data_IF_151028608018
#
_entry.id   IF_151028608018
#
_cell.length_a   1.000
_cell.length_b   1.000
_cell.length_c   1.000
_cell.angle_alpha   90.00
_cell.angle_beta   90.00
_cell.angle_gamma   90.00
#
_symmetry.space_group_name_H-M   'P 1'
#
loop_
_entity.id
_entity.type
_entity.pdbx_description
1 polymer ?
#
# COMPACT_ATOMS: atom_id res chain seq x y z
N UNK A 1 6.16 16.57 0.70
CA UNK A 1 5.37 17.80 0.59
C UNK A 1 4.24 18.01 1.58
N UNK A 2 3.87 19.09 2.64
CA UNK A 2 2.80 19.25 3.86
C UNK A 2 1.85 19.98 3.24
N UNK A 3 0.38 19.75 3.46
CA UNK A 3 -0.85 19.70 2.90
C UNK A 3 -1.18 20.89 3.77
N UNK A 4 -1.61 22.03 3.03
CA UNK A 4 -2.82 23.13 4.20
C UNK A 4 -3.75 22.38 5.10
N UNK A 5 -3.77 22.67 6.34
CA UNK A 5 -4.77 22.16 7.21
C UNK A 5 -6.33 22.25 6.48
N UNK A 6 -6.12 23.64 6.28
CA UNK A 6 -7.46 24.44 5.75
C UNK A 6 -8.02 23.71 4.65
N UNK A 7 -7.08 23.23 3.17
CA UNK A 7 -7.76 22.91 2.38
C UNK A 7 -8.24 21.67 2.57
N UNK A 8 -7.76 20.81 3.44
CA UNK A 8 -8.06 19.47 4.03
C UNK A 8 -9.05 19.40 4.60
N UNK A 9 -9.26 20.27 5.70
CA UNK A 9 -10.31 20.46 6.49
C UNK A 9 -11.92 20.84 5.45
N UNK A 10 -11.40 21.61 4.71
CA UNK A 10 -12.66 22.42 3.90
C UNK A 10 -13.34 21.12 3.21
N UNK A 11 -12.14 20.21 2.44
CA UNK A 11 -11.97 19.04 1.48
C UNK A 11 -12.78 17.85 2.23
N UNK A 12 -13.14 17.55 3.71
CA UNK A 12 -13.20 16.61 4.38
C UNK A 12 -14.85 17.10 4.86
N UNK A 13 -14.85 18.42 4.92
CA UNK A 13 -16.70 18.73 5.11
C UNK A 13 -17.17 18.28 3.60
N UNK A 14 -16.58 19.01 2.57
CA UNK A 14 -17.16 18.98 1.11
C UNK A 14 -17.36 17.95 0.56
N UNK A 15 -16.12 16.81 0.89
CA UNK A 15 -16.51 15.44 0.16
C UNK A 15 -17.73 14.83 0.62
N UNK A 16 -18.23 14.18 -0.37
CA UNK A 16 -19.64 13.44 -0.16
C UNK A 16 -19.52 12.00 -0.06
N UNK A 17 -20.10 10.92 1.05
CA UNK A 17 -19.95 10.05 0.17
C UNK A 17 -21.61 9.46 0.35
N UNK A 18 -21.25 8.60 -1.24
CA UNK A 18 -22.38 8.17 -1.39
C UNK A 18 -23.58 7.33 -0.71
N UNK A 19 -24.73 7.33 -0.70
CA UNK A 19 -25.00 6.32 0.07
C UNK A 19 -25.10 4.69 0.01
N UNK A 20 -24.47 4.42 -1.03
CA UNK A 20 -24.35 3.09 -1.83
C UNK A 20 -22.76 2.82 -0.89
N UNK A 21 -21.90 3.71 -1.00
CA UNK A 21 -20.99 3.31 0.13
C UNK A 21 -21.05 3.06 1.71
N UNK A 22 -21.53 4.37 2.29
CA UNK A 22 -22.39 3.87 3.46
C UNK A 22 -23.11 2.71 3.82
N UNK A 23 -23.88 1.91 3.01
CA UNK A 23 -23.85 0.94 2.76
C UNK A 23 -23.00 0.06 2.83
N UNK A 24 -22.31 -0.33 2.57
CA UNK A 24 -20.83 -0.82 2.13
C UNK A 24 -20.01 -0.55 3.24
N UNK A 25 -20.01 0.21 4.01
CA UNK A 25 -19.43 0.76 5.38
C UNK A 25 -20.00 0.15 6.56
N UNK A 26 -21.52 -0.42 6.41
CA UNK A 26 -22.56 -0.55 7.31
C UNK A 26 -22.60 -2.23 7.52
N UNK A 27 -22.02 -3.29 6.39
CA UNK A 27 -21.81 -4.37 5.73
C UNK A 27 -20.51 -4.53 6.85
N UNK A 28 -19.62 -3.45 6.25
CA UNK A 28 -18.25 -4.16 7.08
C UNK A 28 -18.11 -4.12 8.51
N UNK A 29 -18.64 -3.47 8.91
CA UNK A 29 -18.36 -2.87 10.26
C UNK A 29 -19.61 -3.45 10.79
N UNK A 30 -20.79 -4.17 10.48
CA UNK A 30 -22.14 -5.36 11.45
C UNK A 30 -21.74 -6.16 12.02
N UNK A 31 -20.45 -6.52 11.82
CA UNK A 31 -20.35 -7.86 12.51
C UNK A 31 -19.55 -7.68 14.40
N UNK A 32 -19.62 -5.88 14.29
CA UNK A 32 -19.49 -5.60 15.78
C UNK A 32 -20.36 -4.70 16.21
N UNK A 33 -21.95 -5.10 15.81
CA UNK A 33 -22.62 -4.39 16.34
C UNK A 33 -22.93 -4.04 17.13
N UNK A 34 -22.89 -5.79 18.26
CA UNK A 34 -22.96 -6.16 19.73
C UNK A 34 -21.75 -5.40 20.80
N UNK A 35 -20.74 -4.91 20.08
CA UNK A 35 -19.28 -4.74 20.82
C UNK A 35 -19.72 -3.12 21.53
N UNK A 36 -19.51 -2.80 22.68
CA UNK A 36 -19.27 -1.51 23.06
C UNK A 36 -18.03 -1.37 23.54
N UNK A 37 -17.62 -0.16 22.88
CA UNK A 37 -16.28 0.73 23.64
C UNK A 37 -16.47 1.85 23.64
N UNK A 38 -15.70 2.39 24.59
CA UNK A 38 -15.89 3.88 25.29
C UNK A 38 -17.11 4.69 25.57
N UNK A 39 -18.15 3.75 25.74
CA UNK A 39 -19.60 4.08 26.53
C UNK A 39 -20.58 4.28 25.18
N UNK A 40 -19.78 3.72 24.08
CA UNK A 40 -20.76 3.96 22.60
C UNK A 40 -20.71 2.96 22.01
N UNK A 41 -21.82 2.29 21.15
CA UNK A 41 -21.38 0.64 20.18
C UNK A 41 -19.98 1.35 19.42
N UNK A 42 -19.41 -0.17 19.13
CA UNK A 42 -18.14 0.55 18.16
C UNK A 42 -18.41 0.48 16.85
N UNK A 43 -19.05 -0.25 16.32
CA UNK A 43 -19.72 1.03 15.23
C UNK A 43 -19.74 2.10 14.77
N UNK A 44 -19.93 2.93 15.95
CA UNK A 44 -20.07 3.82 16.02
C UNK A 44 -18.68 4.74 15.26
N UNK A 45 -17.53 4.38 16.01
CA UNK A 45 -16.09 4.79 15.92
C UNK A 45 -15.79 4.45 14.74
N UNK A 46 -15.78 2.77 14.25
CA UNK A 46 -15.51 2.44 12.91
C UNK A 46 -16.14 3.17 11.96
N UNK A 47 -17.41 3.58 11.90
CA UNK A 47 -18.03 4.13 11.03
C UNK A 47 -17.75 5.75 10.33
N UNK A 48 -17.16 6.21 11.49
CA UNK A 48 -16.57 7.68 11.94
C UNK A 48 -15.27 7.59 11.21
N UNK A 49 -14.20 6.77 11.55
CA UNK A 49 -12.77 6.03 11.00
C UNK A 49 -12.95 6.23 9.21
N UNK A 50 -13.59 4.97 9.36
CA UNK A 50 -14.04 4.67 7.81
C UNK A 50 -14.33 5.64 6.68
N UNK A 51 -15.55 7.07 7.49
CA UNK A 51 -16.13 7.76 6.54
C UNK A 51 -14.68 9.13 6.82
N UNK A 52 -13.69 9.22 7.45
CA UNK A 52 -12.85 10.04 7.57
C UNK A 52 -11.63 9.97 6.53
N UNK A 53 -11.55 8.31 6.37
CA UNK A 53 -10.41 7.83 5.74
C UNK A 53 -10.72 8.03 4.10
N UNK A 54 -11.97 7.69 3.79
CA UNK A 54 -12.14 7.65 2.74
C UNK A 54 -12.61 8.41 2.09
N UNK A 55 -12.82 9.35 2.93
CA UNK A 55 -12.68 11.34 2.43
C UNK A 55 -11.57 11.89 2.29
N UNK A 56 -10.10 11.31 3.25
CA UNK A 56 -9.53 11.71 3.05
C UNK A 56 -8.57 11.20 1.29
N UNK A 57 -8.90 9.83 1.59
CA UNK A 57 -8.29 8.89 0.07
C UNK A 57 -8.85 9.89 -1.01
N UNK A 58 -10.02 10.33 -0.96
CA UNK A 58 -10.75 10.50 -2.29
C UNK A 58 -10.44 12.45 -2.44
N UNK A 59 -10.30 13.25 -1.13
CA UNK A 59 -9.31 14.59 -1.97
C UNK A 59 -8.13 14.27 -1.99
N UNK A 60 -7.37 13.60 -2.03
CA UNK A 60 -5.74 13.15 -2.33
C UNK A 60 -5.82 12.66 -3.38
N UNK A 61 -7.14 12.18 -4.09
CA UNK A 61 -7.03 11.99 -5.18
C UNK A 61 -7.48 12.87 -6.37
N UNK A 62 -7.71 14.08 -5.88
CA UNK A 62 -8.17 15.03 -6.47
C UNK A 62 -9.63 15.06 -6.47
N UNK A 63 -10.58 14.21 -6.13
CA UNK A 63 -12.03 13.78 -6.34
C UNK A 63 -12.71 14.57 -4.91
N UNK A 64 -14.20 14.93 -5.26
CA UNK A 64 -15.23 15.57 -4.33
C UNK A 64 -16.11 14.42 -3.73
N UNK A 65 -16.29 13.37 -4.71
CA UNK A 65 -17.15 11.89 -4.12
C UNK A 65 -16.56 10.59 -3.95
N UNK A 66 -16.14 9.90 -2.97
CA UNK A 66 -15.69 8.58 -2.84
C UNK A 66 -16.29 7.68 -3.67
N UNK A 67 -15.66 6.31 -3.81
CA UNK A 67 -15.80 5.62 -4.35
C UNK A 67 -15.60 4.32 -3.61
N UNK A 68 -15.63 3.21 -4.02
CA UNK A 68 -15.55 1.93 -3.16
C UNK A 68 -14.15 1.45 -2.93
N UNK A 69 -13.45 1.85 -4.04
CA UNK A 69 -12.05 1.73 -4.19
C UNK A 69 -11.48 3.00 -3.14
N UNK A 70 -11.96 3.86 -2.96
CA UNK A 70 -11.25 4.60 -1.27
C UNK A 70 -12.03 3.96 0.06
N UNK A 71 -13.15 3.49 -0.15
CA UNK A 71 -13.65 2.41 1.00
C UNK A 71 -12.56 1.44 1.12
N UNK A 72 -12.28 0.40 0.06
CA UNK A 72 -11.20 -0.33 0.19
C UNK A 72 -10.13 -0.64 0.69
N UNK A 73 -9.52 1.06 0.65
CA UNK A 73 -8.09 1.67 1.07
C UNK A 73 -8.59 1.95 2.45
N UNK A 74 -9.42 2.54 3.00
CA UNK A 74 -10.00 2.81 4.26
C UNK A 74 -10.22 1.29 5.56
N UNK A 75 -10.29 0.84 4.86
CA UNK A 75 -10.68 -0.45 5.07
C UNK A 75 -9.38 -1.84 5.57
N UNK A 76 -8.32 -1.21 4.40
CA UNK A 76 -6.61 -1.89 4.63
C UNK A 76 -6.33 -1.18 5.14
N UNK A 77 -6.07 0.29 5.76
CA UNK A 77 -5.67 1.10 7.05
C UNK A 77 -6.42 0.45 7.92
N UNK A 78 -7.40 0.22 8.19
CA UNK A 78 -7.71 0.08 9.36
C UNK A 78 -7.05 -1.68 10.00
N UNK A 79 -7.52 -2.94 8.80
CA UNK A 79 -6.77 -3.96 9.22
C UNK A 79 -5.30 -3.74 9.10
N UNK A 80 -4.64 -3.11 8.57
CA UNK A 80 -3.06 -2.38 8.81
C UNK A 80 -2.62 -1.92 10.60
N UNK A 81 -3.55 -1.42 10.95
CA UNK A 81 -3.67 -0.90 12.29
C UNK A 81 -3.51 -1.98 13.68
N UNK A 82 -4.90 -2.75 13.06
CA UNK A 82 -5.33 -3.80 14.15
C UNK A 82 -4.99 -4.84 13.58
N UNK A 83 -4.07 -4.83 12.72
CA UNK A 83 -3.02 -6.81 12.47
C UNK A 83 -1.36 -6.25 12.67
N UNK A 84 -0.97 -5.07 12.85
CA UNK A 84 0.32 -4.59 12.05
C UNK A 84 0.75 -4.33 14.01
N UNK A 85 1.75 -4.91 14.64
CA UNK A 85 2.34 -4.06 15.66
C UNK A 85 3.44 -2.72 15.03
N UNK A 86 3.43 -1.50 16.07
CA UNK A 86 4.31 -0.37 15.96
C UNK A 86 3.91 -0.04 14.64
N UNK A 87 2.81 0.42 14.41
CA UNK A 87 2.15 1.71 13.14
C UNK A 87 2.48 2.63 13.83
N UNK A 88 2.14 3.05 14.85
CA UNK A 88 3.06 4.29 15.59
C UNK A 88 4.31 5.10 14.96
N UNK A 89 5.25 4.08 14.26
CA UNK A 89 6.41 4.78 14.27
C UNK A 89 6.53 6.14 13.19
N UNK A 90 5.12 6.12 12.32
CA UNK A 90 5.11 6.93 11.49
C UNK A 90 5.54 8.49 11.98
N UNK A 91 6.10 9.29 11.19
CA UNK A 91 6.75 10.68 11.79
C UNK A 91 5.96 11.88 11.11
N UNK A 92 6.30 12.54 11.00
CA UNK A 92 6.03 13.62 10.12
C UNK A 92 7.50 13.88 9.18
N UNK A 93 8.41 13.47 9.70
CA UNK A 93 9.67 13.44 8.78
C UNK A 93 9.87 12.04 8.29
N UNK A 94 8.99 10.91 8.27
CA UNK A 94 8.53 9.68 7.75
C UNK A 94 7.29 9.20 8.01
N UNK A 95 6.49 9.71 6.94
CA UNK A 95 4.80 9.62 7.17
C UNK A 95 4.42 8.67 6.38
N UNK A 96 5.03 7.99 5.93
CA UNK A 96 4.71 6.38 5.16
C UNK A 96 4.53 5.16 5.83
N UNK A 97 3.56 4.67 5.34
CA UNK A 97 3.32 3.17 5.84
C UNK A 97 4.26 2.43 5.74
N UNK A 98 4.57 1.64 6.89
CA UNK A 98 6.01 0.42 6.51
C UNK A 98 4.94 -0.75 6.40
N UNK A 99 5.05 -1.24 5.35
CA UNK A 99 4.36 -2.35 4.73
C UNK A 99 4.94 -3.80 5.28
N UNK A 100 4.68 -3.82 6.65
CA UNK A 100 4.95 -4.95 7.50
C UNK A 100 4.24 -5.70 7.38
N UNK A 101 4.22 -7.22 8.01
CA UNK A 101 3.66 -8.88 7.94
C UNK A 101 2.39 -8.27 8.82
N UNK A 102 1.47 -8.84 8.66
CA UNK A 102 0.87 -9.05 10.10
C UNK A 102 1.25 -9.94 11.14
N UNK A 103 0.74 -9.45 11.93
CA UNK A 103 1.29 -10.17 13.61
C UNK A 103 0.22 -10.85 14.37
N UNK A 104 -1.12 -10.37 14.23
CA UNK A 104 -2.22 -10.95 14.63
C UNK A 104 -3.26 -11.05 13.93
N UNK A 105 -4.41 -11.21 14.10
CA UNK A 105 -5.65 -11.17 13.32
C UNK A 105 -6.48 -9.89 13.77
N UNK A 106 -6.42 -9.22 13.03
CA UNK A 106 -7.47 -7.98 13.38
C UNK A 106 -8.54 -8.29 13.35
N UNK A 107 -9.56 -8.85 13.62
CA UNK A 107 -11.27 -9.09 14.15
C UNK A 107 -11.07 -9.43 15.27
N UNK A 108 -10.34 -10.59 16.07
CA UNK A 108 -9.60 -10.60 17.19
C UNK A 108 -9.63 -9.65 18.20
N UNK A 109 -8.05 -9.25 17.67
CA UNK A 109 -8.04 -7.43 18.05
C UNK A 109 -8.95 -6.43 18.54
N UNK A 110 -9.97 -6.12 16.88
CA UNK A 110 -11.56 -5.51 17.53
C UNK A 110 -12.36 -5.47 18.23
N UNK A 111 -12.37 -6.94 18.30
CA UNK A 111 -13.50 -7.86 19.66
C UNK A 111 -12.62 -7.11 21.21
N UNK A 112 -11.28 -7.80 21.11
CA UNK A 112 -10.79 -7.06 22.31
C UNK A 112 -10.64 -5.95 22.60
N UNK A 113 -11.39 -4.96 22.06
CA UNK A 113 -11.29 -3.43 22.63
C UNK A 113 -12.47 -3.02 23.54
N UNK A 114 -13.29 -4.07 23.64
CA UNK A 114 -14.73 -4.20 24.93
C UNK A 114 -13.85 -4.08 25.99
N UNK A 115 -12.38 -4.86 26.29
CA UNK A 115 -11.49 -4.99 26.98
C UNK A 115 -10.75 -3.27 27.68
N UNK A 116 -11.06 -2.09 26.93
CA UNK A 116 -10.38 -0.79 26.90
C UNK A 116 -10.98 0.01 27.66
N UNK A 117 -10.72 0.62 28.48
CA UNK A 117 -11.18 1.40 29.14
C UNK A 117 -10.60 3.02 28.87
N UNK A 118 -10.75 3.93 28.28
CA UNK A 118 -10.89 5.52 27.81
C UNK A 118 -10.17 5.70 29.52
N UNK A 119 -8.84 6.23 29.58
CA UNK A 119 -8.66 6.90 30.71
C UNK A 119 -8.83 8.61 30.77
N UNK A 120 -9.31 9.11 32.03
CA UNK A 120 -9.80 10.45 32.13
C UNK A 120 -9.19 11.47 31.18
N UNK A 121 -7.80 12.05 31.64
CA UNK A 121 -6.06 12.11 31.14
C UNK A 121 -6.70 12.10 29.62
N UNK A 122 -6.82 11.35 28.56
CA UNK A 122 -6.74 10.86 27.75
C UNK A 122 -8.07 11.72 26.98
N UNK A 123 -9.48 11.37 27.62
CA UNK A 123 -10.74 11.69 27.56
C UNK A 123 -10.85 13.53 27.72
N UNK A 124 -9.87 14.11 28.97
CA UNK A 124 -9.39 15.78 28.66
C UNK A 124 -8.75 16.03 27.55
N UNK A 125 -8.21 15.37 27.20
CA UNK A 125 -7.40 15.62 26.32
C UNK A 125 -8.08 16.13 24.78
N UNK A 126 -8.88 14.59 24.33
CA UNK A 126 -9.86 14.32 23.32
C UNK A 126 -10.29 15.95 23.55
N UNK A 127 -11.21 16.12 24.47
CA UNK A 127 -12.21 17.30 24.46
C UNK A 127 -11.29 18.25 24.00
N UNK A 128 -10.28 18.46 24.68
CA UNK A 128 -9.53 19.72 24.39
C UNK A 128 -9.08 20.06 22.99
N UNK A 129 -8.69 18.85 22.13
CA UNK A 129 -8.22 18.93 20.58
C UNK A 129 -9.75 18.94 20.12
N UNK A 130 -10.95 18.54 20.28
CA UNK A 130 -12.41 19.21 19.70
C UNK A 130 -12.27 20.48 19.90
N UNK A 131 -12.35 21.17 20.59
CA UNK A 131 -12.44 22.51 20.95
C UNK A 131 -11.72 23.09 19.87
N UNK A 132 -10.10 23.11 20.00
CA UNK A 132 -9.33 23.76 19.19
C UNK A 132 -9.59 23.60 17.94
N UNK A 133 -9.84 22.52 17.06
CA UNK A 133 -10.39 21.99 16.03
C UNK A 133 -11.82 22.89 16.04
N UNK A 134 -12.72 23.42 16.62
CA UNK A 134 -14.01 23.57 16.76
C UNK A 134 -13.61 25.30 16.16
N UNK A 135 -12.60 26.06 17.12
CA UNK A 135 -12.11 27.06 17.16
C UNK A 135 -11.80 27.37 15.71
N UNK A 136 -10.73 26.52 15.24
CA UNK A 136 -9.69 26.68 14.17
C UNK A 136 -10.87 26.81 13.39
N UNK A 137 -11.92 25.96 13.30
CA UNK A 137 -12.90 25.88 11.92
C UNK A 137 -13.70 27.36 11.67
N UNK A 138 -14.04 27.76 12.78
CA UNK A 138 -15.06 29.07 13.30
C UNK A 138 -14.18 30.48 12.46
N UNK A 139 -12.57 29.97 13.03
CA UNK A 139 -11.93 31.52 13.31
C UNK A 139 -11.58 31.68 11.72
N UNK A 140 -11.33 30.19 10.72
CA UNK A 140 -11.10 30.79 9.16
C UNK A 140 -12.23 30.35 8.40
N UNK A 141 -13.51 30.48 8.79
CA UNK A 141 -15.44 30.45 8.19
C UNK A 141 -15.22 29.50 7.23
N UNK A 142 -14.67 28.05 7.84
CA UNK A 142 -14.60 26.90 7.15
C UNK A 142 -15.84 26.21 6.57
N UNK A 143 -16.95 26.25 7.79
CA UNK A 143 -18.49 25.72 7.65
C UNK A 143 -19.24 26.23 8.59
N UNK A 144 -19.99 26.00 8.11
CA UNK A 144 -21.68 26.21 9.83
C UNK A 144 -21.31 25.63 11.00
N UNK A 145 -21.84 25.81 11.63
CA UNK A 145 -22.25 24.95 13.24
C UNK A 145 -22.51 23.99 13.35
N UNK A 146 -23.25 23.50 12.31
CA UNK A 146 -23.60 21.37 12.42
C UNK A 146 -22.72 20.84 11.88
N UNK A 147 -22.23 21.02 10.53
CA UNK A 147 -21.35 20.44 10.14
C UNK A 147 -19.75 20.73 10.84
N UNK A 148 -19.48 21.79 11.49
CA UNK A 148 -18.17 22.04 12.46
C UNK A 148 -18.24 20.89 13.67
N UNK A 149 -19.79 20.60 14.48
CA UNK A 149 -19.42 19.82 15.24
C UNK A 149 -19.81 18.48 14.88
N UNK A 150 -20.12 18.03 13.72
CA UNK A 150 -20.52 16.71 13.21
C UNK A 150 -19.20 16.21 12.76
N UNK A 151 -17.91 17.45 12.21
CA UNK A 151 -16.93 17.44 12.09
C UNK A 151 -15.40 16.82 13.21
N UNK A 152 -16.22 17.74 14.20
CA UNK A 152 -15.48 17.57 15.80
C UNK A 152 -15.73 15.84 16.19
N UNK A 153 -17.12 15.54 16.15
CA UNK A 153 -17.30 14.68 16.93
C UNK A 153 -16.39 13.15 16.24
N UNK A 154 -16.79 13.67 14.59
CA UNK A 154 -15.97 12.42 13.74
C UNK A 154 -14.60 12.35 14.46
N UNK A 155 -13.75 13.71 14.63
CA UNK A 155 -12.52 13.46 15.05
C UNK A 155 -12.13 12.79 16.42
N UNK A 156 -13.08 13.43 17.63
CA UNK A 156 -13.14 12.72 18.68
C UNK A 156 -12.98 11.29 18.69
N UNK A 157 -14.11 11.03 17.89
CA UNK A 157 -14.29 9.33 17.69
C UNK A 157 -12.76 8.74 16.90
N UNK A 158 -12.30 9.31 15.97
CA UNK A 158 -10.86 8.54 15.13
C UNK A 158 -10.72 9.03 15.70
N UNK A 159 -9.94 9.72 17.33
CA UNK A 159 -9.12 9.67 18.17
C UNK A 159 -9.03 8.83 19.29
N UNK A 160 -10.36 8.64 19.91
CA UNK A 160 -10.91 7.39 20.89
C UNK A 160 -10.48 6.49 20.65
N UNK A 161 -10.83 6.08 19.09
CA UNK A 161 -10.67 4.51 18.29
C UNK A 161 -9.29 4.37 18.58
N UNK A 162 -8.32 5.23 18.20
CA UNK A 162 -7.11 4.83 17.91
C UNK A 162 -6.16 5.02 19.20
N UNK A 163 -6.18 5.96 20.19
CA UNK A 163 -5.84 5.51 21.17
C UNK A 163 -6.63 3.98 21.92
N UNK A 164 -7.29 3.83 21.66
CA UNK A 164 -8.02 2.31 21.62
C UNK A 164 -6.70 1.37 21.36
N UNK A 165 -6.44 1.67 19.98
CA UNK A 165 -5.61 0.54 19.43
C UNK A 165 -4.38 0.70 20.18
N UNK A 166 -3.59 1.96 20.16
CA UNK A 166 -2.25 1.83 20.75
C UNK A 166 -2.20 1.61 22.00
N UNK A 167 -3.34 1.41 22.73
CA UNK A 167 -3.33 1.54 23.98
C UNK A 167 -3.32 -0.36 24.39
N UNK A 168 -4.18 -0.75 23.57
CA UNK A 168 -3.89 -2.46 23.40
C UNK A 168 -3.15 -3.10 22.91
N UNK A 169 -2.63 -2.35 21.76
CA UNK A 169 -1.00 -2.67 21.14
C UNK A 169 0.11 -3.04 22.19
N UNK A 170 -0.34 -2.35 23.05
CA UNK A 170 0.60 -2.04 23.81
C UNK A 170 0.39 -3.46 25.38
N UNK A 171 -0.56 -4.16 25.09
CA UNK A 171 -1.00 -4.82 26.42
C UNK A 171 -1.73 -4.39 27.30
N UNK A 172 -2.06 -3.09 27.23
CA UNK A 172 -2.67 -2.56 28.49
C UNK A 172 -4.25 -2.06 28.14
N UNK A 173 -5.48 -2.03 29.15
CA UNK A 173 -6.57 -1.81 28.99
C UNK A 173 -6.95 -0.88 29.45
N UNK A 174 -6.16 0.27 29.78
CA UNK A 174 -6.45 1.40 30.43
C UNK A 174 -5.79 2.62 29.42
N UNK A 175 -6.62 3.22 28.47
CA UNK A 175 -5.58 4.53 27.60
C UNK A 175 -4.93 5.55 28.74
N UNK A 176 -3.77 6.05 28.32
CA UNK A 176 -3.42 7.46 28.96
C UNK A 176 -2.91 8.34 28.16
N UNK A 177 -2.42 9.74 28.60
CA UNK A 177 -2.50 11.00 27.55
C UNK A 177 -1.02 10.22 26.47
N UNK A 178 -0.49 9.58 26.53
CA UNK A 178 0.57 9.16 25.77
C UNK A 178 0.07 8.66 24.55
N UNK A 179 -1.41 7.94 24.65
CA UNK A 179 -2.23 6.85 23.69
C UNK A 179 -2.68 7.91 22.64
N UNK A 180 -3.11 8.94 23.41
CA UNK A 180 -3.70 10.23 22.87
C UNK A 180 -2.93 10.90 21.82
N UNK A 181 -1.92 11.21 22.50
CA UNK A 181 -0.82 11.90 21.69
C UNK A 181 -0.30 10.98 20.17
N UNK A 182 -0.24 9.55 20.52
CA UNK A 182 -0.26 9.13 19.01
C UNK A 182 -1.04 9.03 18.76
N UNK A 183 -2.75 8.83 18.65
CA UNK A 183 -3.68 8.82 18.13
C UNK A 183 -3.94 10.35 17.00
N UNK A 184 -3.49 11.39 18.27
CA UNK A 184 -3.57 12.78 17.59
C UNK A 184 -2.40 12.85 16.36
N UNK A 185 -1.43 12.63 16.50
CA UNK A 185 -0.35 12.67 15.87
C UNK A 185 -0.34 11.84 14.53
N UNK A 186 -1.06 10.35 14.88
CA UNK A 186 -1.18 9.91 13.36
C UNK A 186 -2.17 9.99 12.05
N UNK A 187 -3.53 10.30 13.02
CA UNK A 187 -4.11 10.88 12.00
C UNK A 187 -3.78 12.13 11.47
N UNK A 188 -3.30 13.23 12.21
CA UNK A 188 -2.91 14.49 11.34
C UNK A 188 -1.51 14.10 10.70
N UNK A 189 -0.60 13.18 10.60
CA UNK A 189 -0.04 12.70 9.45
C UNK A 189 -0.37 12.16 7.89
N UNK A 190 -1.50 11.25 8.71
CA UNK A 190 -2.74 10.75 7.38
C UNK A 190 -2.63 11.59 6.58
N UNK A 191 -3.66 12.61 7.37
CA UNK A 191 -4.26 14.29 6.44
C UNK A 191 -3.10 15.04 5.95
N UNK A 192 -2.23 15.61 6.43
CA UNK A 192 -1.26 16.38 6.10
C UNK A 192 0.01 15.98 5.49
N UNK A 193 0.89 14.83 5.59
CA UNK A 193 1.75 14.42 5.08
C UNK A 193 1.88 13.31 4.22
N UNK A 194 1.18 12.34 4.76
CA UNK A 194 0.87 10.98 3.77
C UNK A 194 0.56 11.35 2.64
N UNK A 195 1.33 10.53 2.04
CA UNK A 195 1.07 10.98 0.12
C UNK A 195 0.27 9.93 -0.38
N UNK A 196 -0.84 10.12 -1.29
CA UNK A 196 -1.77 8.97 -2.22
C UNK A 196 -1.26 7.92 -2.08
N UNK A 197 0.05 7.60 -2.97
CA UNK A 197 0.49 5.95 -3.04
C UNK A 197 0.57 5.35 -1.67
N UNK A 198 0.96 6.44 -0.66
CA UNK A 198 1.08 5.31 0.64
C UNK A 198 -0.22 4.64 1.31
N UNK A 199 -1.67 5.09 1.30
CA UNK A 199 -2.72 4.51 1.08
C UNK A 199 -3.27 3.84 -0.22
N UNK A 200 -2.72 4.03 -1.26
CA UNK A 200 -2.88 2.67 -2.11
C UNK A 200 -1.92 1.90 -2.40
N UNK A 201 -0.86 1.59 -2.16
CA UNK A 201 -0.22 0.55 -1.79
C UNK A 201 -0.45 -0.33 -0.71
N UNK A 202 -1.14 0.16 0.39
CA UNK A 202 -1.80 -1.24 1.58
C UNK A 202 -2.79 -1.86 0.12
N UNK A 203 -3.67 -1.36 -0.35
CA UNK A 203 -4.61 -2.30 -0.75
C UNK A 203 -3.91 -2.83 -2.06
N UNK A 204 -2.76 -2.43 -2.95
CA UNK A 204 -2.45 -2.65 -4.18
C UNK A 204 -1.55 -4.23 -3.50
N UNK A 205 -0.79 -4.02 -2.45
CA UNK A 205 -0.28 -5.20 -2.07
C UNK A 205 -0.94 -6.80 -1.85
N UNK A 206 -2.38 -6.15 -1.24
CA UNK A 206 -2.76 -7.46 -1.03
C UNK A 206 -3.88 -7.76 -1.92
N UNK A 207 -4.30 -6.65 -2.76
CA UNK A 207 -4.76 -7.27 -3.99
C UNK A 207 -3.46 -8.00 -5.35
N UNK A 208 -2.66 -7.68 -5.51
CA UNK A 208 -1.79 -8.17 -6.37
C UNK A 208 -1.53 -9.99 -5.33
N UNK A 209 -1.38 -9.47 -4.18
CA UNK A 209 -1.33 -11.31 -3.66
C UNK A 209 -2.14 -11.83 -3.80
N UNK A 210 -3.37 -11.68 -3.42
CA UNK A 210 -4.83 -12.26 -3.73
C UNK A 210 -5.28 -12.93 -5.05
N UNK A 211 -4.68 -11.71 -5.93
CA UNK A 211 -5.16 -12.43 -7.47
C UNK A 211 -4.98 -13.50 -7.58
N UNK A 212 -6.14 -14.38 -8.23
CA UNK A 212 -6.40 -15.50 -9.35
C UNK A 212 -4.83 -15.82 -10.08
N UNK A 213 -4.84 -14.60 -11.31
CA UNK A 213 -3.86 -15.07 -11.85
C UNK A 213 -2.38 -15.41 -11.17
N UNK A 214 -1.85 -14.48 -9.93
CA UNK A 214 -0.85 -15.05 -9.30
C UNK A 214 -0.34 -16.55 -9.29
N UNK A 215 -1.17 -17.18 -8.67
CA UNK A 215 -0.79 -18.81 -8.86
C UNK A 215 -0.92 -19.24 -10.14
N UNK A 216 -1.88 -19.10 -10.83
CA UNK A 216 -1.82 -19.60 -12.37
C UNK A 216 -0.64 -19.40 -13.34
N UNK A 217 -0.39 -18.20 -12.92
CA UNK A 217 1.25 -17.26 -13.51
C UNK A 217 2.44 -18.53 -12.75
N UNK A 218 2.22 -19.04 -11.96
CA UNK A 218 3.48 -19.62 -11.38
C UNK A 218 3.78 -20.96 -12.17
N UNK A 219 2.58 -21.54 -12.38
CA UNK A 219 2.36 -22.82 -13.25
C UNK A 219 3.34 -22.97 -14.49
N UNK A 220 2.99 -21.59 -15.10
CA UNK A 220 3.85 -21.19 -16.67
C UNK A 220 4.74 -22.15 -16.31
N UNK A 221 5.26 -22.42 -16.91
CA UNK A 221 6.96 -23.00 -17.70
C UNK A 221 7.37 -22.68 -18.84
N UNK A 222 8.62 -22.37 -18.56
CA UNK A 222 9.25 -22.55 -19.93
C UNK A 222 10.13 -23.15 -20.21
N UNK A 223 9.88 -23.12 -21.80
CA UNK A 223 11.17 -24.09 -22.57
C UNK A 223 12.55 -23.93 -22.13
N UNK A 224 13.25 -24.90 -22.38
CA UNK A 224 14.67 -24.59 -22.14
C UNK A 224 15.34 -23.52 -23.37
N UNK A 225 14.57 -23.68 -24.80
CA UNK A 225 14.97 -23.06 -25.79
C UNK A 225 14.42 -21.37 -25.68
N UNK A 226 13.48 -20.97 -25.08
CA UNK A 226 12.72 -20.05 -24.47
C UNK A 226 13.99 -19.45 -23.74
N UNK A 227 14.44 -20.16 -22.56
CA UNK A 227 15.49 -19.40 -21.98
C UNK A 227 16.53 -19.03 -22.20
N UNK A 228 17.12 -19.78 -23.22
CA UNK A 228 18.67 -19.53 -23.70
C UNK A 228 18.39 -18.52 -24.63
N UNK A 229 17.47 -18.53 -24.64
CA UNK A 229 16.73 -16.98 -26.00
C UNK A 229 16.74 -15.61 -25.69
N UNK A 230 15.73 -15.65 -24.08
CA UNK A 230 16.20 -14.90 -23.21
C UNK A 230 17.41 -14.15 -22.53
N UNK A 231 18.37 -15.58 -21.99
CA UNK A 231 19.47 -15.45 -21.45
C UNK A 231 20.75 -14.80 -22.84
N UNK A 232 20.60 -14.90 -23.87
CA UNK A 232 20.91 -14.36 -25.20
C UNK A 232 20.51 -12.98 -25.31
N UNK A 233 19.58 -13.09 -25.01
CA UNK A 233 18.94 -11.29 -25.32
C UNK A 233 19.18 -9.82 -25.17
N UNK A 234 19.10 -8.96 -26.01
CA UNK A 234 19.40 -7.41 -25.56
C UNK A 234 19.11 -7.30 -24.13
N UNK A 235 18.23 -7.79 -23.37
CA UNK A 235 17.86 -7.08 -21.92
C UNK A 235 19.02 -7.77 -21.19
N UNK A 236 19.21 -8.89 -21.27
CA UNK A 236 20.41 -10.28 -20.78
C UNK A 236 21.57 -9.45 -20.95
N UNK A 237 22.06 -8.72 -22.40
CA UNK A 237 23.24 -8.66 -22.53
C UNK A 237 23.47 -7.10 -21.95
N UNK A 238 22.98 -5.81 -21.92
CA UNK A 238 22.65 -4.95 -20.78
C UNK A 238 22.96 -5.46 -19.42
N UNK A 239 21.80 -6.26 -18.76
CA UNK A 239 22.30 -6.44 -17.31
C UNK A 239 23.77 -7.24 -17.32
N UNK A 240 24.25 -7.93 -17.88
CA UNK A 240 26.03 -8.22 -17.76
C UNK A 240 26.73 -7.27 -17.76
N UNK A 241 26.05 -5.97 -18.87
CA UNK A 241 27.34 -4.64 -18.84
C UNK A 241 27.59 -3.87 -18.14
N UNK A 242 26.13 -4.29 -17.11
CA UNK A 242 25.81 -3.03 -15.62
C UNK A 242 25.83 -3.45 -14.74
N UNK A 243 26.38 -5.19 -15.06
CA UNK A 243 26.12 -5.84 -13.10
C UNK A 243 26.90 -5.56 -12.11
N UNK A 244 28.10 -4.38 -12.08
CA UNK A 244 28.64 -3.82 -10.61
C UNK A 244 27.73 -2.59 -10.17
N UNK A 245 27.06 -1.94 -11.34
CA UNK A 245 25.65 -1.23 -10.93
C UNK A 245 24.44 -1.54 -10.14
N UNK A 246 24.07 -2.80 -10.51
CA UNK A 246 22.98 -3.70 -9.71
C UNK A 246 23.63 -4.85 -8.29
N UNK A 247 25.00 -4.41 -8.54
CA UNK A 247 25.59 -5.65 -7.05
C UNK A 247 25.06 -4.72 -6.10
N UNK A 248 24.61 -3.82 -5.75
CA UNK A 248 24.63 -2.84 -4.61
C UNK A 248 23.19 -3.04 -4.10
N UNK A 249 22.17 -3.21 -5.35
CA UNK A 249 20.73 -3.57 -4.43
C UNK A 249 20.87 -5.37 -4.15
N UNK A 250 21.72 -6.28 -4.67
CA UNK A 250 21.87 -7.15 -4.80
C UNK A 250 22.09 -8.33 -3.15
N UNK A 251 22.76 -7.23 -1.81
CA UNK A 251 22.24 -7.20 -0.70
C UNK A 251 20.57 -6.97 -0.57
N UNK A 252 20.09 -6.37 -0.70
CA UNK A 252 19.09 -6.16 -0.16
C UNK A 252 17.84 -7.45 -0.14
N UNK A 253 17.82 -8.12 -1.55
CA UNK A 253 17.62 -9.17 -2.68
C UNK A 253 17.99 -9.67 -3.65
N UNK A 254 18.73 -10.61 -3.23
CA UNK A 254 20.05 -11.26 -4.30
C UNK A 254 19.16 -12.04 -5.53
N UNK A 255 18.29 -12.33 -5.33
CA UNK A 255 17.39 -13.07 -6.32
C UNK A 255 16.84 -12.34 -7.77
N UNK A 256 16.31 -11.19 -7.09
CA UNK A 256 15.60 -10.36 -8.07
C UNK A 256 16.72 -9.18 -8.59
N UNK A 257 17.54 -8.82 -8.29
CA UNK A 257 18.13 -7.72 -8.38
C UNK A 257 19.47 -7.69 -9.52
N UNK A 258 19.92 -9.28 -9.85
CA UNK A 258 21.27 -9.92 -10.47
C UNK A 258 20.44 -9.71 -11.89
N UNK A 259 19.26 -9.62 -11.98
CA UNK A 259 18.24 -10.13 -13.48
C UNK A 259 17.12 -9.07 -13.47
N UNK A 260 17.20 -8.17 -13.06
CA UNK A 260 16.07 -7.13 -13.02
C UNK A 260 15.26 -7.12 -14.04
N UNK A 261 16.08 -6.69 -15.55
CA UNK A 261 14.94 -6.98 -17.00
C UNK A 261 14.81 -8.07 -17.25
N UNK A 262 15.52 -9.57 -17.11
CA UNK A 262 15.07 -10.63 -17.23
C UNK A 262 14.39 -11.27 -16.66
N UNK A 263 14.18 -11.10 -15.03
CA UNK A 263 13.04 -11.63 -14.59
C UNK A 263 12.19 -10.69 -14.76
N UNK A 264 11.87 -9.39 -14.58
CA UNK A 264 10.56 -8.80 -15.59
C UNK A 264 10.12 -9.42 -16.84
N UNK A 265 10.82 -9.23 -17.33
CA UNK A 265 10.55 -9.82 -18.63
C UNK A 265 9.55 -11.55 -18.59
N UNK A 266 10.38 -12.28 -17.68
CA UNK A 266 9.78 -13.84 -17.56
C UNK A 266 8.44 -13.70 -16.77
N UNK A 267 8.55 -12.23 -15.86
CA UNK A 267 6.90 -12.41 -15.22
C UNK A 267 5.80 -11.92 -16.00
N UNK A 268 5.70 -10.64 -17.07
CA UNK A 268 5.58 -10.18 -18.36
C UNK A 268 5.44 -11.47 -18.82
N UNK A 269 6.01 -12.30 -19.51
CA UNK A 269 5.74 -13.25 -20.75
C UNK A 269 4.63 -14.51 -19.96
N UNK A 270 4.92 -14.97 -18.03
CA UNK A 270 3.72 -15.39 -18.00
C UNK A 270 2.81 -14.89 -18.24
N UNK A 271 2.69 -13.82 -17.85
CA UNK A 271 1.22 -12.89 -17.67
C UNK A 271 0.63 -12.78 -19.47
N UNK A 272 1.28 -12.88 -20.09
CA UNK A 272 1.05 -12.88 -21.50
C UNK A 272 0.60 -14.33 -22.13
N UNK A 273 1.28 -15.19 -21.72
CA UNK A 273 0.94 -16.75 -21.75
C UNK A 273 -0.33 -16.87 -21.12
N UNK A 274 -0.10 -16.41 -19.98
CA UNK A 274 -1.79 -17.04 -19.41
C UNK A 274 -3.05 -16.33 -19.64
N UNK A 275 -3.01 -14.81 -20.31
CA UNK A 275 -3.49 -14.17 -21.44
C UNK A 275 -4.08 -15.17 -22.62
N UNK A 276 -3.07 -15.94 -23.54
CA UNK A 276 -3.25 -16.66 -24.34
C UNK A 276 -3.78 -17.87 -23.96
N UNK A 277 -4.06 -18.51 -22.97
CA UNK A 277 -4.42 -19.58 -22.40
C UNK A 277 -3.20 -21.47 -22.44
N UNK A 278 -2.06 -20.58 -22.34
CA UNK A 278 -0.55 -21.28 -22.67
C UNK A 278 -0.29 -21.68 -21.18
N UNK A 279 0.16 -23.24 -21.12
CA UNK A 279 0.61 -23.64 -20.10
C UNK A 279 2.03 -23.77 -19.97
N UNK A 280 2.50 -23.53 -21.53
CA UNK A 280 4.17 -23.66 -21.42
C UNK A 280 4.40 -22.68 -22.40
N UNK A 281 5.55 -21.89 -22.51
CA UNK A 281 5.98 -20.65 -23.36
C UNK A 281 7.27 -21.99 -23.93
N UNK A 282 7.07 -21.69 -25.48
CA UNK A 282 7.75 -22.54 -26.95
C UNK A 282 9.01 -21.88 -26.91
N UNK A 283 9.68 -22.15 -27.54
CA UNK A 283 11.27 -21.33 -28.31
C UNK A 283 10.44 -20.35 -29.69
N UNK A 284 9.55 -20.99 -29.89
CA UNK A 284 8.94 -20.79 -31.25
C UNK A 284 8.16 -19.12 -31.05
N UNK A 285 7.53 -19.50 -29.69
CA UNK A 285 6.90 -18.32 -29.30
C UNK A 285 7.38 -17.00 -29.10
N UNK A 286 9.05 -17.28 -28.62
CA UNK A 286 9.45 -15.68 -28.44
C UNK A 286 9.54 -14.48 -28.74
N UNK A 287 9.35 -14.20 -30.16
CA UNK A 287 9.08 -12.92 -30.36
C UNK A 287 7.58 -12.38 -30.24
N UNK A 288 6.43 -13.38 -30.37
CA UNK A 288 5.41 -12.74 -30.35
C UNK A 288 4.98 -12.74 -28.82
N UNK A 289 5.52 -13.20 -27.52
CA UNK A 289 5.55 -13.31 -26.28
C UNK A 289 6.43 -12.02 -25.78
N UNK A 290 7.09 -11.77 -25.96
CA UNK A 290 7.86 -10.62 -26.08
C UNK A 290 7.65 -9.14 -26.44
N UNK A 291 7.18 -9.34 -27.33
CA UNK A 291 6.41 -8.51 -28.38
C UNK A 291 5.20 -7.68 -27.24
N UNK A 292 3.85 -8.75 -27.31
CA UNK A 292 3.06 -9.03 -26.13
C UNK A 292 3.43 -8.35 -24.99
N UNK A 293 4.34 -9.13 -24.53
CA UNK A 293 4.38 -8.48 -22.85
C UNK A 293 5.12 -6.81 -22.41
N UNK A 294 5.78 -6.48 -23.71
CA UNK A 294 6.01 -5.26 -23.77
C UNK A 294 4.93 -3.72 -24.16
N UNK A 295 4.36 -4.94 -24.50
CA UNK A 295 2.54 -4.73 -25.25
C UNK A 295 1.71 -4.21 -23.79
N UNK A 296 2.28 -5.00 -22.54
CA UNK A 296 1.38 -5.23 -21.50
C UNK A 296 2.12 -3.99 -20.91
N UNK A 297 3.67 -3.48 -20.82
CA UNK A 297 4.27 -2.30 -20.27
C UNK A 297 3.09 -0.79 -20.62
N UNK A 298 2.98 -1.04 -21.93
CA UNK A 298 2.23 0.13 -22.86
C UNK A 298 1.06 0.98 -22.02
N UNK A 299 0.23 -0.31 -21.41
CA UNK A 299 -0.72 -0.50 -20.76
C UNK A 299 -1.19 0.43 -19.71
N UNK A 300 -0.26 0.45 -18.92
CA UNK A 300 0.20 1.23 -17.53
C UNK A 300 0.79 2.14 -18.24
N UNK A 301 1.05 2.73 -19.03
CA UNK A 301 1.47 4.06 -19.71
C UNK A 301 3.31 4.01 -19.59
N UNK A 302 3.94 2.75 -19.66
CA UNK A 302 4.90 2.53 -19.34
C UNK A 302 6.03 2.35 -20.67
N UNK A 303 6.62 3.65 -21.49
CA UNK A 303 6.86 3.35 -22.82
C UNK A 303 7.90 2.18 -23.25
N UNK A 304 7.64 1.80 -24.33
CA UNK A 304 9.02 0.36 -24.58
C UNK A 304 10.53 0.96 -24.88
N UNK A 305 10.31 2.35 -25.11
CA UNK A 305 11.56 3.38 -26.03
C UNK A 305 12.30 3.12 -24.21
N UNK A 306 12.16 3.07 -23.16
CA UNK A 306 12.77 2.97 -22.24
C UNK A 306 13.51 1.79 -21.97
N UNK A 307 13.47 0.88 -22.95
CA UNK A 307 14.03 -0.39 -22.86
C UNK A 307 14.63 -0.80 -24.54
N UNK A 308 14.75 0.27 -25.69
CA UNK A 308 14.94 0.13 -26.87
C UNK A 308 17.40 0.20 -26.85
N UNK A 309 17.93 1.20 -26.39
CA UNK A 309 18.89 1.77 -26.37
C UNK A 309 19.43 1.39 -25.30
N UNK A 310 20.96 1.01 -25.48
CA UNK A 310 22.10 0.95 -24.06
C UNK A 310 21.97 2.00 -23.00
N UNK A 311 21.94 2.90 -23.59
CA UNK A 311 22.01 4.30 -23.15
C UNK A 311 21.11 4.42 -22.04
N UNK A 312 19.80 4.52 -22.44
CA UNK A 312 18.79 4.81 -21.66
C UNK A 312 18.22 3.59 -20.90
N UNK A 313 18.97 2.46 -20.71
CA UNK A 313 19.00 0.95 -19.84
C UNK A 313 19.95 1.39 -18.66
N UNK A 314 21.57 1.98 -19.10
CA UNK A 314 22.33 2.35 -18.54
C UNK A 314 21.83 3.39 -17.24
N UNK A 315 20.90 4.44 -17.83
CA UNK A 315 20.36 5.53 -16.99
C UNK A 315 19.10 4.65 -15.83
N UNK A 316 18.55 4.01 -16.60
CA UNK A 316 17.51 3.28 -15.46
C UNK A 316 18.44 2.52 -14.40
N UNK A 317 19.22 1.24 -15.13
CA UNK A 317 19.98 0.96 -13.54
C UNK A 317 20.75 2.10 -12.42
N UNK A 318 21.19 3.55 -12.95
CA UNK A 318 21.84 3.92 -12.21
C UNK A 318 20.42 4.88 -11.16
N UNK A 319 19.67 5.22 -11.84
CA UNK A 319 18.08 5.09 -10.80
C UNK A 319 17.20 4.12 -10.04
N UNK A 320 17.67 2.78 -10.35
CA UNK A 320 17.34 1.63 -9.21
C UNK A 320 17.84 1.77 -8.38
N UNK A 321 19.42 2.49 -8.06
CA UNK A 321 19.53 2.52 -6.69
C UNK A 321 18.98 3.07 -5.36
N UNK A 322 19.17 2.15 -4.40
CA UNK A 322 18.30 1.95 -3.01
C UNK A 322 18.55 2.96 -2.70
N UNK A 323 17.86 4.23 -2.31
CA UNK A 323 18.41 5.12 -1.48
C UNK A 323 18.56 5.00 0.34
N UNK A 324 18.88 5.41 1.35
CA UNK A 324 19.09 4.99 2.70
C UNK A 324 18.59 4.40 3.21
N UNK A 325 18.27 3.19 4.01
CA UNK A 325 16.74 2.67 4.58
C UNK A 325 15.91 2.09 3.68
N UNK A 326 16.19 2.02 2.44
CA UNK A 326 15.07 1.72 1.98
C UNK A 326 15.28 0.13 1.23
N UNK A 327 16.46 -0.08 1.62
CA UNK A 327 16.15 -2.02 1.85
C UNK A 327 15.64 -2.50 2.91
N UNK A 328 15.43 -1.55 4.17
CA UNK A 328 14.65 -1.86 4.99
C UNK A 328 13.13 -2.28 4.85
N UNK A 329 12.72 -1.27 4.10
CA UNK A 329 10.92 -0.97 3.69
C UNK A 329 10.64 -2.10 2.73
N UNK A 330 11.98 -2.03 1.41
CA UNK A 330 11.44 -3.35 0.77
C UNK A 330 11.61 -4.52 1.10
N UNK A 331 12.42 -5.10 2.19
CA UNK A 331 12.75 -6.42 3.11
C UNK A 331 11.29 -6.90 3.27
N UNK A 332 10.80 -5.45 4.40
CA UNK A 332 9.66 -5.69 4.65
C UNK A 332 8.24 -6.02 3.34
N UNK A 333 8.45 -5.25 2.62
CA UNK A 333 7.29 -5.30 1.66
C UNK A 333 7.72 -7.25 1.01
N UNK A 334 8.65 -7.27 0.74
CA UNK A 334 8.37 -8.81 0.02
C UNK A 334 8.42 -9.48 1.19
N UNK A 335 8.46 -9.79 2.52
CA UNK A 335 7.99 -10.34 3.51
C UNK A 335 6.87 -10.63 3.37
N UNK A 336 5.96 -9.32 3.68
CA UNK A 336 4.55 -9.27 3.41
C UNK A 336 4.02 -9.76 2.09
N UNK A 337 4.41 -9.65 0.84
CA UNK A 337 4.14 -10.28 -0.36
C UNK A 337 3.95 -11.78 0.06
N UNK A 338 5.07 -12.40 0.54
CA UNK A 338 5.26 -13.65 0.80
C UNK A 338 4.52 -14.46 1.81
N UNK A 339 4.06 -13.74 2.62
CA UNK A 339 3.03 -14.23 3.65
C UNK A 339 1.57 -13.97 3.23
N UNK A 340 1.26 -12.88 2.45
CA UNK A 340 -0.39 -12.67 1.89
C UNK A 340 -0.51 -14.04 0.68
N UNK A 341 0.89 -14.69 -0.41
CA UNK A 341 0.64 -15.06 -1.48
C UNK A 341 0.70 -17.06 -0.79
N UNK A 342 1.41 -17.24 0.49
CA UNK A 342 1.32 -18.29 1.31
C UNK A 342 -0.38 -18.45 1.81
N UNK A 343 -1.01 -17.52 2.56
CA UNK A 343 -2.52 -17.18 2.95
C UNK A 343 -3.36 -17.75 1.65
N UNK A 344 -3.35 -16.77 0.47
CA UNK A 344 -4.12 -16.87 -0.57
C UNK A 344 -4.26 -18.12 -0.78
N UNK A 345 -2.99 -18.99 -0.91
CA UNK A 345 -2.82 -19.88 -2.12
C UNK A 345 -3.31 -21.23 -1.10
N UNK A 346 -3.33 -20.71 0.29
CA UNK A 346 -3.60 -21.87 1.10
C UNK A 346 -2.60 -23.02 1.34
N UNK A 347 -1.56 -22.96 0.77
CA UNK A 347 -0.20 -24.13 0.32
C UNK A 347 0.88 -23.57 1.17
N UNK A 348 1.14 -24.03 1.96
CA UNK A 348 2.43 -23.94 2.97
C UNK A 348 3.69 -23.84 1.69
N UNK A 349 3.71 -24.73 0.86
CA UNK A 349 5.05 -25.47 0.17
C UNK A 349 4.67 -24.53 -1.26
N UNK A 350 4.04 -23.42 -1.40
CA UNK A 350 3.66 -22.89 -2.65
C UNK A 350 5.39 -22.14 -3.28
N UNK A 351 5.51 -21.56 -2.13
CA UNK A 351 6.72 -20.95 -2.58
C UNK A 351 7.72 -21.71 -3.11
N UNK A 352 7.87 -22.72 -1.89
CA UNK A 352 9.00 -23.93 -1.73
C UNK A 352 9.00 -23.95 -3.48
N UNK A 353 7.32 -24.92 -3.94
CA UNK A 353 7.50 -25.25 -5.64
C UNK A 353 7.78 -24.22 -6.45
N UNK A 354 7.73 -22.78 -6.22
CA UNK A 354 7.22 -21.25 -6.90
C UNK A 354 8.49 -20.52 -6.75
N UNK A 355 9.46 -20.78 -6.22
CA UNK A 355 10.45 -20.10 -4.93
C UNK A 355 11.11 -18.58 -6.66
N UNK A 356 11.37 -19.00 -7.69
CA UNK A 356 11.18 -17.79 -8.83
C UNK A 356 10.07 -16.95 -8.63
N UNK A 357 9.09 -17.14 -8.25
CA UNK A 357 7.77 -16.20 -8.80
C UNK A 357 8.09 -14.74 -8.34
N UNK A 358 8.31 -15.10 -6.47
CA UNK A 358 8.56 -13.27 -5.71
C UNK A 358 9.58 -12.71 -6.41
N UNK A 359 10.87 -13.30 -6.73
CA UNK A 359 12.03 -12.48 -7.27
C UNK A 359 11.62 -11.90 -8.96
N UNK A 360 11.11 -12.52 -9.43
CA UNK A 360 10.14 -11.96 -11.17
C UNK A 360 9.17 -10.67 -10.21
N UNK A 361 8.31 -10.99 -9.39
CA UNK A 361 7.57 -9.73 -9.30
C UNK A 361 8.57 -8.80 -8.74
N UNK A 362 9.61 -9.14 -7.77
CA UNK A 362 10.07 -8.02 -7.02
C UNK A 362 11.19 -7.17 -7.87
N UNK A 363 11.65 -8.06 -9.17
CA UNK A 363 12.31 -7.01 -10.20
C UNK A 363 11.17 -6.01 -10.98
N UNK A 364 10.01 -6.82 -11.20
CA UNK A 364 9.19 -5.88 -12.16
C UNK A 364 9.11 -4.33 -11.31
N UNK A 365 8.71 -4.95 -10.12
CA UNK A 365 8.70 -3.84 -9.01
C UNK A 365 9.31 -2.69 -8.99
N UNK A 366 10.76 -3.21 -8.97
CA UNK A 366 11.99 -2.56 -9.03
C UNK A 366 12.34 -1.46 -10.42
N UNK A 367 12.36 -2.63 -11.58
CA UNK A 367 11.86 -2.00 -12.84
C UNK A 367 10.94 -0.73 -12.77
N UNK A 368 9.78 -0.95 -12.64
CA UNK A 368 8.82 0.27 -12.55
C UNK A 368 8.97 1.39 -11.31
N UNK A 369 9.29 0.68 -10.71
CA UNK A 369 10.32 1.93 -9.62
C UNK A 369 10.88 2.87 -10.59
N UNK A 370 11.96 2.41 -11.28
CA UNK A 370 12.72 3.05 -11.77
C UNK A 370 12.42 3.76 -12.81
N UNK A 371 11.64 3.06 -13.62
CA UNK A 371 11.06 4.17 -14.70
C UNK A 371 10.45 5.31 -14.25
N UNK A 372 9.04 4.63 -13.59
CA UNK A 372 8.17 6.16 -12.83
C UNK A 372 8.96 7.17 -12.06
N UNK A 373 10.27 7.29 -11.63
CA UNK A 373 10.81 8.14 -10.87
C UNK A 373 10.95 9.35 -11.13
N UNK A 374 10.27 10.14 -10.43
CA UNK A 374 10.52 11.44 -10.84
C UNK A 374 11.78 12.53 -10.61
N UNK A 375 12.73 11.91 -10.33
CA UNK A 375 14.10 12.52 -9.88
C UNK A 375 15.01 11.84 -10.24
N UNK A 376 16.55 11.67 -10.74
CA UNK A 376 17.57 11.24 -11.68
C UNK A 376 18.52 11.12 -10.35
N UNK A 377 18.30 12.16 -9.15
CA UNK A 377 19.45 12.57 -8.77
C UNK A 377 19.67 11.99 -7.25
N UNK A 378 18.78 11.48 -6.70
CA UNK A 378 18.73 10.37 -5.70
C UNK A 378 18.38 8.86 -5.96
N UNK A 379 19.05 8.03 -4.85
CA UNK A 379 18.21 6.71 -4.92
C UNK A 379 16.70 6.55 -5.02
N UNK A 380 16.41 5.10 -5.51
CA UNK A 380 14.67 5.03 -5.37
C UNK A 380 14.79 5.07 -3.82
N UNK A 381 13.58 5.94 -3.74
CA UNK A 381 13.02 6.19 -2.22
C UNK A 381 11.22 5.19 -1.78
N UNK A 382 11.06 5.01 -0.81
CA UNK A 382 9.95 4.38 -0.58
C UNK A 382 8.50 4.51 -1.15
N UNK A 383 8.36 5.87 -1.82
CA UNK A 383 7.48 6.31 -2.03
C UNK A 383 7.36 5.93 -3.98
N UNK A 384 8.78 5.42 -4.19
CA UNK A 384 8.77 4.73 -5.57
C UNK A 384 8.30 3.63 -5.80
N UNK A 385 8.69 2.65 -4.72
CA UNK A 385 8.40 1.58 -4.90
C UNK A 385 6.93 1.22 -4.70
N UNK A 386 6.28 2.04 -3.63
CA UNK A 386 4.86 2.50 -3.35
C UNK A 386 3.83 2.38 -4.64
N UNK A 387 4.80 3.58 -5.71
CA UNK A 387 3.84 3.79 -6.55
C UNK A 387 3.63 2.99 -7.83
N UNK A 388 5.64 1.79 -7.30
CA UNK A 388 5.34 0.75 -8.78
C UNK A 388 4.56 -0.51 -8.22
N UNK A 389 3.89 -0.64 -6.88
CA UNK A 389 2.93 -1.51 -6.43
C UNK A 389 1.50 -1.31 -7.11
N UNK A 390 1.32 0.15 -6.71
CA UNK A 390 0.03 0.36 -7.36
C UNK A 390 0.12 0.49 -9.39
N UNK A 391 0.67 0.82 -9.71
CA UNK A 391 1.15 -0.08 -11.30
C UNK A 391 1.37 -1.28 -11.34
N UNK A 392 2.00 -1.98 -10.72
CA UNK A 392 1.63 -3.60 -10.95
C UNK A 392 0.47 -4.13 -10.53
N UNK A 393 -0.09 -3.30 -9.55
CA UNK A 393 -1.71 -3.74 -9.12
C UNK A 393 -2.30 -3.87 -10.58
N UNK A 394 -2.35 -2.57 -11.36
CA UNK A 394 -3.52 -2.13 -12.25
C UNK A 394 -2.81 -3.18 -13.39
N UNK A 395 -1.52 -3.86 -13.90
CA UNK A 395 -0.82 -4.49 -14.88
C UNK A 395 -1.45 -5.83 -14.82
N UNK A 396 -1.63 -6.29 -13.43
CA UNK A 396 -2.16 -7.67 -13.10
C UNK A 396 -3.72 -7.12 -13.65
N UNK A 397 -4.41 -6.04 -13.24
CA UNK A 397 -5.68 -6.41 -12.74
C UNK A 397 -6.43 -6.07 -14.40
N UNK A 398 -5.96 -5.22 -15.57
CA UNK A 398 -5.82 -5.44 -16.51
C UNK A 398 -7.09 -4.10 -17.35
#
# INVERSE_FOLDING_TARGET
MTRTPIEIYRGLIDASIPTEIVSHIDSVIGRYSHQVFAGQKLIIHLSHFLETICKTITILDGRTTSSISDLTGAVDILDHFTSTSKWWTITREDPGFRLRLPSRDPREFMLSLSQVQIGGETSGRIAGAAEKLARFLEDHGLTDTKSCEALCERFASCWVLISGFSCKSQGRSVTTESDFEVAYDILRILLFYTPLYDFKALTAIRRISTDPKIAKLAEIAFSPGFERKLESSVAARLERLNEASLAKIAFSVPSASRNILTNSLKFLAQLKALEQGLSRIEEDDYDSIILGSMGLLNSIGISQENFRDEATVNALFRKIQLDAGVDEKLSLLVRRLEGLLVDSTRNREFLLQNAKLVPRMVALLLLLAGVTKASSDRGLQDLDLKRSLVLFHDLISG
#
